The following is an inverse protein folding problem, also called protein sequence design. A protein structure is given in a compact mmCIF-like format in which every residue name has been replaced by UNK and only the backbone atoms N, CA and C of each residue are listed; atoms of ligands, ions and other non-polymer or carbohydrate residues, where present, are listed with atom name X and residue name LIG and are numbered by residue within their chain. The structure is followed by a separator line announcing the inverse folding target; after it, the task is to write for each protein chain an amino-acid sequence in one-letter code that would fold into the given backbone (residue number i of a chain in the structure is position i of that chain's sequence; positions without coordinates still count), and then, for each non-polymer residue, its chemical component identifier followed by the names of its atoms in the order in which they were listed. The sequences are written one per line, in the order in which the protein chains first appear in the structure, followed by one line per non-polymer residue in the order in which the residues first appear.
data_IF_189641013836
#
_entry.id   IF_189641013836
#
_cell.length_a   1.000
_cell.length_b   1.000
_cell.length_c   1.000
_cell.angle_alpha   90.00
_cell.angle_beta   90.00
_cell.angle_gamma   90.00
#
_symmetry.space_group_name_H-M   'P 1'
#
loop_
_entity.id
_entity.type
_entity.pdbx_description
1 polymer ?
#
# COMPACT_ATOMS: atom_id res chain seq x y z
N UNK A 1 -25.63 -40.73 -24.38
CA UNK A 1 -25.36 -40.44 -22.95
C UNK A 1 -23.81 -40.96 -23.14
N UNK A 2 -22.83 -40.28 -23.08
CA UNK A 2 -21.29 -40.04 -22.78
C UNK A 2 -21.11 -38.69 -22.08
N UNK A 3 -20.97 -39.04 -20.48
CA UNK A 3 -20.93 -38.36 -19.79
C UNK A 3 -18.99 -38.27 -19.52
N UNK A 4 -18.47 -36.73 -20.22
CA UNK A 4 -17.17 -36.50 -20.02
C UNK A 4 -16.94 -35.63 -19.08
N UNK A 5 -16.52 -36.89 -18.11
CA UNK A 5 -16.39 -35.97 -16.89
C UNK A 5 -14.82 -35.22 -16.57
N UNK A 6 -15.12 -33.96 -16.90
CA UNK A 6 -13.84 -33.11 -16.78
C UNK A 6 -13.30 -33.36 -15.40
N UNK A 7 -12.01 -33.69 -15.02
CA UNK A 7 -11.77 -34.01 -13.55
C UNK A 7 -10.85 -32.53 -13.90
N UNK A 8 -11.75 -31.24 -12.89
CA UNK A 8 -10.90 -30.44 -13.00
C UNK A 8 -10.08 -30.33 -11.91
N UNK A 9 -8.82 -30.69 -11.74
CA UNK A 9 -7.79 -30.63 -11.22
C UNK A 9 -7.93 -29.24 -10.80
N UNK A 10 -8.18 -28.74 -9.18
CA UNK A 10 -8.12 -27.47 -8.20
C UNK A 10 -6.70 -27.91 -7.47
N UNK A 11 -5.41 -27.79 -8.68
CA UNK A 11 -4.26 -27.24 -7.73
C UNK A 11 -4.27 -26.24 -7.21
N UNK A 12 -4.64 -26.00 -5.83
CA UNK A 12 -4.62 -25.17 -4.94
C UNK A 12 -3.37 -24.62 -4.68
N UNK A 13 -3.40 -23.86 -5.25
CA UNK A 13 -1.69 -23.08 -4.78
C UNK A 13 -1.49 -22.74 -3.51
N UNK A 14 -1.03 -23.60 -2.45
CA UNK A 14 -1.23 -23.15 -0.95
C UNK A 14 0.64 -22.17 -1.41
N UNK A 15 -0.63 -21.33 -1.48
CA UNK A 15 0.25 -19.54 -1.34
C UNK A 15 0.51 -19.39 0.44
N UNK A 16 1.42 -19.68 1.14
CA UNK A 16 1.42 -19.68 2.15
C UNK A 16 0.98 -17.59 2.37
N UNK A 17 0.49 -17.69 3.62
CA UNK A 17 0.08 -16.57 3.61
C UNK A 17 1.15 -15.60 4.12
N UNK A 18 1.63 -14.25 3.49
CA UNK A 18 2.72 -13.66 3.89
C UNK A 18 3.16 -13.14 5.08
N UNK A 19 4.23 -13.16 5.25
CA UNK A 19 5.31 -13.04 6.46
C UNK A 19 4.74 -11.29 6.74
N UNK A 20 5.02 -10.69 8.51
CA UNK A 20 5.31 -9.57 8.63
C UNK A 20 5.54 -8.61 7.93
N UNK A 21 6.88 -9.19 7.45
CA UNK A 21 7.51 -8.70 7.37
C UNK A 21 7.47 -8.17 5.65
N UNK A 22 6.53 -8.99 5.04
CA UNK A 22 6.20 -9.18 3.79
C UNK A 22 5.12 -7.77 3.28
N UNK A 23 4.31 -8.13 4.28
CA UNK A 23 3.39 -6.83 4.73
C UNK A 23 3.67 -5.48 4.28
N UNK A 24 4.74 -5.57 5.80
CA UNK A 24 5.18 -3.74 5.83
C UNK A 24 5.88 -3.81 4.44
N UNK A 25 6.45 -4.66 3.65
CA UNK A 25 7.50 -3.96 2.32
C UNK A 25 6.13 -3.75 1.12
N UNK A 26 5.47 -4.28 1.34
CA UNK A 26 4.09 -4.17 0.37
C UNK A 26 3.07 -2.80 0.74
N UNK A 27 2.80 -2.81 2.03
CA UNK A 27 2.21 -1.21 2.55
C UNK A 27 3.12 -0.33 2.01
N UNK A 28 4.66 -0.47 2.55
CA UNK A 28 5.53 0.86 2.67
C UNK A 28 5.53 1.05 0.67
N UNK A 29 5.88 0.29 0.19
CA UNK A 29 6.25 -0.09 -1.87
C UNK A 29 4.35 0.49 -2.49
N UNK A 30 3.57 0.65 -1.61
CA UNK A 30 2.19 1.18 -1.78
C UNK A 30 2.32 2.76 -1.42
N UNK A 31 3.05 2.96 -0.43
CA UNK A 31 2.71 4.46 -0.05
C UNK A 31 3.88 4.68 -1.22
N UNK A 32 5.14 4.56 -1.28
CA UNK A 32 5.39 5.04 -2.38
C UNK A 32 5.23 5.43 -3.97
N UNK A 33 4.31 4.19 -3.96
CA UNK A 33 3.46 4.13 -5.35
C UNK A 33 2.56 5.29 -5.77
N UNK A 34 1.81 5.61 -4.44
CA UNK A 34 0.94 6.70 -4.59
C UNK A 34 1.23 7.72 -4.36
N UNK A 35 2.42 8.17 -3.54
CA UNK A 35 3.10 9.60 -3.42
C UNK A 35 3.99 9.79 -4.58
N UNK A 36 4.39 8.75 -5.08
CA UNK A 36 5.24 8.88 -5.88
C UNK A 36 4.26 9.51 -7.64
N UNK A 37 3.17 8.64 -7.96
CA UNK A 37 1.98 9.11 -8.25
C UNK A 37 1.61 10.76 -8.67
N UNK A 38 1.51 11.08 -7.60
CA UNK A 38 1.22 12.78 -7.20
C UNK A 38 1.89 13.68 -6.99
N UNK A 39 3.56 12.67 -6.67
CA UNK A 39 5.02 14.11 -7.44
C UNK A 39 5.59 13.91 -9.15
N UNK A 40 4.80 13.00 -9.96
CA UNK A 40 5.03 13.32 -10.93
C UNK A 40 4.20 14.40 -11.74
N UNK A 41 2.86 14.69 -11.17
CA UNK A 41 2.50 15.64 -11.57
C UNK A 41 2.53 16.95 -11.37
N UNK A 42 2.24 17.73 -12.21
CA UNK A 42 2.42 19.43 -12.65
C UNK A 42 1.33 20.09 -11.74
N UNK A 43 0.11 20.15 -11.51
CA UNK A 43 -0.57 20.69 -10.69
C UNK A 43 -1.19 19.52 -9.76
N UNK A 44 -1.73 19.98 -8.31
CA UNK A 44 -2.40 19.45 -7.41
C UNK A 44 -3.33 19.20 -7.49
N UNK A 45 -4.58 19.24 -8.78
CA UNK A 45 -5.92 18.63 -9.41
C UNK A 45 -5.33 17.33 -10.04
N UNK A 46 -4.58 17.36 -10.53
CA UNK A 46 -3.87 16.04 -11.09
C UNK A 46 -3.04 15.50 -10.59
N UNK A 47 -2.23 15.59 -9.23
CA UNK A 47 -1.58 14.77 -8.41
C UNK A 47 -2.54 13.69 -7.62
N UNK A 48 -4.01 14.89 -6.84
CA UNK A 48 -4.66 14.21 -6.17
C UNK A 48 -5.61 12.92 -6.88
N UNK A 49 -5.78 13.72 -8.36
CA UNK A 49 -6.25 12.34 -8.69
C UNK A 49 -5.30 11.09 -9.47
N UNK A 50 -4.08 11.24 -9.79
CA UNK A 50 -3.07 10.16 -9.39
C UNK A 50 -3.19 9.44 -8.29
N UNK A 51 -3.01 9.97 -7.27
CA UNK A 51 -2.61 9.74 -6.36
C UNK A 51 -3.77 7.98 -6.04
N UNK A 52 -5.29 8.88 -5.88
CA UNK A 52 -6.71 8.01 -5.63
C UNK A 52 -6.49 6.91 -6.50
N UNK A 53 -6.03 7.59 -7.75
CA UNK A 53 -5.99 6.09 -8.75
C UNK A 53 -4.90 4.96 -8.42
N UNK A 54 -3.48 5.53 -8.24
CA UNK A 54 -2.61 4.45 -7.40
C UNK A 54 -3.31 4.04 -6.23
N UNK A 55 -3.91 4.97 -5.21
CA UNK A 55 -4.46 4.14 -3.84
C UNK A 55 -5.44 2.85 -4.62
N UNK A 56 -6.79 3.21 -5.20
CA UNK A 56 -7.21 2.30 -5.97
C UNK A 56 -6.32 1.12 -6.26
N UNK A 57 -5.28 0.81 -7.17
CA UNK A 57 -4.58 -0.30 -7.46
C UNK A 57 -4.22 -0.57 -6.22
N UNK A 58 -3.76 -0.23 -5.70
CA UNK A 58 -2.78 -0.89 -4.36
C UNK A 58 -3.40 -0.80 -3.08
N UNK A 59 -4.99 -1.21 -3.28
CA UNK A 59 -5.34 -0.50 -1.84
C UNK A 59 -5.62 -1.90 -1.11
N UNK A 60 -5.46 -3.12 -1.54
CA UNK A 60 -5.53 -4.46 -0.53
C UNK A 60 -3.94 -4.30 0.46
N UNK A 61 -2.84 -3.90 -0.11
CA UNK A 61 -1.74 -3.66 0.78
C UNK A 61 -1.67 -2.94 1.97
N UNK A 62 -2.74 -1.32 1.60
CA UNK A 62 -2.97 -0.68 2.59
C UNK A 62 -4.03 -1.42 3.82
N UNK A 63 -4.97 -1.94 3.63
CA UNK A 63 -5.97 -2.82 4.31
C UNK A 63 -4.93 -3.95 5.28
N UNK A 64 -4.12 -4.63 4.25
CA UNK A 64 -3.42 -5.96 5.02
C UNK A 64 -2.18 -5.45 5.91
N UNK A 65 -2.04 -4.43 5.50
CA UNK A 65 -0.89 -3.35 6.42
C UNK A 65 -1.10 -2.92 7.47
N UNK A 66 -2.59 -2.01 7.52
CA UNK A 66 -3.66 -2.23 8.88
C UNK A 66 -4.20 -3.19 10.06
N UNK A 67 -4.14 -4.50 9.05
CA UNK A 67 -4.27 -5.66 9.56
C UNK A 67 -3.60 -5.36 10.94
N UNK A 68 -2.25 -5.41 10.25
CA UNK A 68 -1.29 -5.99 11.25
C UNK A 68 -1.18 -5.19 12.75
N UNK A 69 -2.25 -3.89 12.93
CA UNK A 69 -2.27 -3.61 14.24
C UNK A 69 -3.00 -4.42 14.90
N UNK A 70 -3.89 -5.19 14.25
CA UNK A 70 -4.91 -6.43 15.03
C UNK A 70 -3.78 -7.40 15.68
N UNK A 71 -2.84 -7.71 15.50
CA UNK A 71 -2.20 -8.39 15.86
C UNK A 71 -0.64 -8.37 16.21
N UNK A 72 -0.48 -7.82 17.73
CA UNK A 72 1.00 -7.01 17.81
C UNK A 72 2.07 -7.37 18.26
N UNK A 73 2.08 -9.52 17.94
CA UNK A 73 3.44 -9.72 17.53
C UNK A 73 3.83 -9.68 15.98
N UNK A 74 2.57 -9.84 15.31
CA UNK A 74 3.17 -9.55 13.92
C UNK A 74 3.54 -8.04 13.53
N UNK A 75 2.78 -7.09 13.95
CA UNK A 75 3.19 -5.51 14.05
C UNK A 75 4.81 -5.91 15.04
N UNK A 76 4.97 -6.09 15.46
CA UNK A 76 6.42 -6.49 16.61
C UNK A 76 7.23 -6.85 15.15
N UNK A 77 7.02 -7.80 14.41
CA UNK A 77 8.10 -8.74 13.82
C UNK A 77 8.15 -7.37 12.43
N UNK A 78 6.98 -6.98 12.24
CA UNK A 78 7.30 -5.80 10.98
C UNK A 78 8.13 -4.50 11.83
N UNK A 79 7.69 -4.49 12.80
CA UNK A 79 8.43 -3.50 13.39
C UNK A 79 10.09 -3.34 13.10
N UNK A 80 10.21 -4.53 13.82
CA UNK A 80 11.84 -4.91 13.96
C UNK A 80 12.45 -5.18 12.76
N UNK A 81 11.12 -5.58 11.39
CA UNK A 81 11.91 -5.78 10.46
C UNK A 81 12.05 -4.58 9.73
N UNK A 82 11.60 -3.35 10.15
CA UNK A 82 11.64 -1.93 9.49
C UNK A 82 12.71 -1.52 9.66
N UNK A 83 13.12 -1.59 11.15
CA UNK A 83 14.36 -1.24 12.13
C UNK A 83 15.66 -1.11 11.37
N UNK A 84 15.43 -2.86 11.16
CA UNK A 84 17.30 -3.26 10.98
C UNK A 84 16.83 -2.90 9.24
N UNK A 85 16.16 -2.32 8.89
CA UNK A 85 16.50 -2.07 7.13
C UNK A 85 16.53 -0.42 6.80
N UNK A 86 15.97 0.62 8.35
CA UNK A 86 15.65 1.73 7.96
C UNK A 86 16.04 2.69 7.08
N UNK A 87 17.77 2.31 6.26
CA UNK A 87 18.14 2.94 5.54
C UNK A 87 16.65 2.68 4.09
N UNK A 88 16.33 1.59 3.71
CA UNK A 88 15.17 1.25 2.73
C UNK A 88 13.71 2.29 3.02
N UNK A 89 13.32 2.57 4.32
CA UNK A 89 12.18 3.03 4.68
C UNK A 89 12.24 4.74 4.61
N UNK A 90 13.42 4.84 4.64
CA UNK A 90 14.13 6.46 4.69
C UNK A 90 12.96 7.70 3.40
N UNK A 91 12.60 8.73 4.24
CA UNK A 91 12.43 9.88 3.00
C UNK A 91 11.12 9.65 2.66
N UNK A 92 9.99 8.71 2.95
CA UNK A 92 8.66 8.68 2.55
C UNK A 92 7.73 9.84 3.13
N UNK A 93 8.22 10.32 4.50
CA UNK A 93 7.28 11.11 5.10
C UNK A 93 7.96 12.61 4.82
N UNK A 94 9.21 12.75 4.53
CA UNK A 94 9.43 13.88 4.02
C UNK A 94 8.80 14.14 2.52
N UNK A 95 8.61 13.30 1.94
CA UNK A 95 8.32 13.51 0.57
C UNK A 95 6.84 13.69 0.76
N UNK A 96 6.32 12.93 1.58
CA UNK A 96 4.34 13.20 1.82
C UNK A 96 4.49 14.62 2.65
N UNK A 97 5.36 14.83 3.17
CA UNK A 97 5.27 16.32 3.66
C UNK A 97 5.20 17.33 2.40
N UNK A 98 6.55 17.34 1.82
CA UNK A 98 6.65 18.19 0.50
C UNK A 98 5.62 18.16 -0.31
N UNK A 99 4.53 17.10 -0.64
CA UNK A 99 3.69 17.17 -1.64
C UNK A 99 2.36 17.56 -0.59
N UNK A 100 2.22 17.43 0.84
CA UNK A 100 0.98 18.46 1.42
C UNK A 100 1.13 19.76 1.37
N UNK A 101 2.59 20.09 1.36
CA UNK A 101 3.01 21.75 1.40
C UNK A 101 3.03 22.54 -0.32
N UNK A 102 3.31 21.29 -1.24
CA UNK A 102 2.82 21.74 -2.53
C UNK A 102 1.50 21.92 -3.12
N UNK A 103 0.81 21.13 -1.86
CA UNK A 103 -0.83 21.16 -2.48
C UNK A 103 -1.84 21.36 -1.12
N UNK A 104 -1.60 22.30 -0.65
CA UNK A 104 -1.98 22.15 1.00
C UNK A 104 -3.86 22.58 1.09
N UNK A 105 -4.64 23.15 0.05
CA UNK A 105 -5.43 23.37 -0.05
C UNK A 105 -6.12 22.14 -0.88
N UNK A 106 -5.84 21.30 -1.61
CA UNK A 106 -6.18 20.47 -2.88
C UNK A 106 -6.88 19.15 -2.07
N UNK A 107 -8.44 19.52 -2.02
CA UNK A 107 -9.36 18.43 -1.54
C UNK A 107 -8.84 17.39 -2.07
N UNK A 108 -8.44 16.57 -3.30
CA UNK A 108 -8.52 15.27 -3.57
C UNK A 108 -6.78 14.75 -3.22
N UNK A 109 -5.54 15.58 -2.97
CA UNK A 109 -4.80 15.42 -2.41
C UNK A 109 -4.92 14.72 -1.29
N UNK A 110 -5.70 15.81 0.02
CA UNK A 110 -6.03 15.90 1.57
C UNK A 110 -6.56 13.74 1.39
N UNK A 111 -7.62 13.99 0.37
CA UNK A 111 -8.21 12.62 0.59
C UNK A 111 -7.69 11.04 0.15
N UNK A 112 -6.67 11.29 -0.67
CA UNK A 112 -5.74 10.63 -0.87
C UNK A 112 -5.22 10.41 0.21
N UNK A 113 -4.34 11.22 0.73
CA UNK A 113 -3.68 10.86 1.88
C UNK A 113 -4.75 10.40 3.29
N UNK A 114 -6.36 10.72 3.37
CA UNK A 114 -6.70 10.15 4.40
C UNK A 114 -7.38 9.07 4.38
N UNK A 115 -7.18 8.48 2.84
CA UNK A 115 -7.57 6.95 2.22
C UNK A 115 -6.26 6.11 2.77
N UNK A 116 -5.05 6.61 2.60
CA UNK A 116 -4.01 6.03 3.01
C UNK A 116 -4.10 5.39 4.40
N UNK A 117 -4.14 6.64 5.41
CA UNK A 117 -4.45 6.42 6.86
C UNK A 117 -5.48 5.27 7.27
N UNK A 118 -6.30 5.32 6.20
CA UNK A 118 -7.88 4.62 6.70
C UNK A 118 -8.68 4.18 5.56
N UNK A 119 -7.58 3.35 5.13
CA UNK A 119 -8.21 2.33 3.79
C UNK A 119 -9.18 1.53 3.65
#
# INVERSE_FOLDING_TARGET
MRWLAVVAFVIGCKQSPPTAAQIAERGWAAHEAVVGAGEAQPTCPAAGAAMQKAFGEHRQAFVDAMALDRDKARLEEATTYMEAHADRYSGLETRMELLAERCPEDATVQAAFAQMANP
#
